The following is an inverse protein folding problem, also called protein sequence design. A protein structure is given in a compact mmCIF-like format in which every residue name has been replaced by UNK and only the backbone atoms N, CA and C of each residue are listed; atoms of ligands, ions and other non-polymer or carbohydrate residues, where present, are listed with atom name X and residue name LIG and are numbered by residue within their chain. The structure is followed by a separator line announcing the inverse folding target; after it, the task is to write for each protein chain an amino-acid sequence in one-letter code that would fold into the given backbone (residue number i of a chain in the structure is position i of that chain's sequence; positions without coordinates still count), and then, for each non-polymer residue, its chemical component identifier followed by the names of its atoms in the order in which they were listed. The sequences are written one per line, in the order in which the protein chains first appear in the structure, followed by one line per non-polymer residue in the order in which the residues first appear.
data_IF_325868114674
#
_entry.id   IF_325868114674
#
_cell.length_a   1.000
_cell.length_b   1.000
_cell.length_c   1.000
_cell.angle_alpha   90.00
_cell.angle_beta   90.00
_cell.angle_gamma   90.00
#
_symmetry.space_group_name_H-M   'P 1'
#
loop_
_entity.id
_entity.type
_entity.pdbx_description
1 polymer ?
#
# COMPACT_ATOMS: atom_id res chain seq x y z
N UNK A 1 -15.55 -1.33 14.00
CA UNK A 1 -14.17 -0.64 14.18
C UNK A 1 -13.76 0.05 13.15
N UNK A 2 -13.41 0.48 12.18
CA UNK A 2 -12.71 0.73 11.06
C UNK A 2 -11.36 0.41 11.48
N UNK A 3 -10.49 0.15 9.82
CA UNK A 3 -9.11 -0.03 9.79
C UNK A 3 -7.98 0.98 9.16
N UNK A 4 -7.79 1.43 9.71
CA UNK A 4 -6.65 2.56 8.58
C UNK A 4 -5.54 2.17 8.65
N UNK A 5 -4.81 1.92 7.46
CA UNK A 5 -3.41 1.58 7.12
C UNK A 5 -2.18 2.54 6.54
N UNK A 6 -1.71 3.31 7.27
CA UNK A 6 -1.11 4.25 6.93
C UNK A 6 1.29 3.80 7.06
N UNK A 7 1.78 4.75 5.96
CA UNK A 7 3.39 4.58 6.52
C UNK A 7 3.68 6.09 6.61
N UNK A 8 4.78 6.27 7.13
CA UNK A 8 5.60 7.16 7.37
C UNK A 8 6.89 7.33 6.39
N UNK A 9 7.00 7.99 5.66
CA UNK A 9 8.02 8.64 4.71
C UNK A 9 8.52 10.27 5.17
N UNK A 10 9.87 10.23 4.80
CA UNK A 10 10.69 11.39 5.14
C UNK A 10 11.82 11.52 4.96
N UNK A 11 12.90 12.31 5.27
CA UNK A 11 14.56 12.40 5.80
C UNK A 11 14.80 11.37 6.46
N UNK A 12 16.10 11.58 6.61
CA UNK A 12 17.02 11.23 7.80
C UNK A 12 16.84 12.35 8.45
N UNK A 13 16.48 11.95 9.87
CA UNK A 13 16.33 13.20 10.84
C UNK A 13 14.87 13.95 10.77
N UNK A 14 14.28 13.39 9.88
CA UNK A 14 12.63 14.73 10.23
C UNK A 14 11.87 14.15 11.33
N UNK A 15 12.69 13.01 12.17
CA UNK A 15 11.45 12.90 13.49
C UNK A 15 10.64 11.61 12.97
N UNK A 16 10.34 10.68 12.27
CA UNK A 16 9.80 9.40 11.91
C UNK A 16 9.20 8.98 13.03
N UNK A 17 10.57 8.08 13.21
CA UNK A 17 10.32 7.48 14.87
C UNK A 17 9.85 7.93 15.48
N UNK A 18 10.27 9.20 15.92
CA UNK A 18 10.10 10.14 17.15
C UNK A 18 8.31 10.52 17.06
N UNK A 19 7.90 10.58 16.39
CA UNK A 19 6.36 10.96 15.65
C UNK A 19 5.84 9.68 16.01
N UNK A 20 6.05 8.63 15.50
CA UNK A 20 5.46 7.17 15.68
C UNK A 20 5.65 7.06 17.00
N UNK A 21 6.65 7.13 17.68
CA UNK A 21 6.60 7.01 19.08
C UNK A 21 5.85 7.57 20.13
N UNK A 22 6.14 8.73 20.03
CA UNK A 22 5.14 9.92 20.29
C UNK A 22 3.41 9.86 20.38
N UNK A 23 2.95 9.53 19.19
CA UNK A 23 1.73 8.94 18.88
C UNK A 23 1.30 7.48 19.45
N UNK A 24 2.27 6.76 19.77
CA UNK A 24 2.30 5.60 20.49
C UNK A 24 2.11 5.71 22.18
N UNK A 25 2.91 6.68 22.74
CA UNK A 25 2.84 6.85 23.73
C UNK A 25 2.03 7.36 24.63
N UNK A 26 1.87 9.16 23.93
CA UNK A 26 0.82 10.28 24.63
C UNK A 26 -1.11 9.73 24.05
N UNK A 27 -1.31 8.42 23.27
CA UNK A 27 -2.24 7.55 23.21
C UNK A 27 -2.52 6.59 24.09
N UNK A 28 -1.32 6.59 24.98
CA UNK A 28 -1.83 5.74 25.78
C UNK A 28 -1.51 3.65 25.50
N UNK A 29 -0.96 3.75 24.22
CA UNK A 29 -0.95 2.38 23.46
C UNK A 29 -0.32 1.53 23.66
N UNK A 30 0.92 2.09 24.70
CA UNK A 30 1.89 1.26 24.96
C UNK A 30 1.98 0.98 26.68
N UNK A 31 2.36 -0.64 26.98
CA UNK A 31 2.35 -0.77 28.60
C UNK A 31 3.04 -0.11 29.23
N UNK A 32 3.01 -0.01 30.19
CA UNK A 32 3.78 0.63 31.63
C UNK A 32 5.50 -0.14 31.91
N UNK A 33 5.49 -1.32 31.45
CA UNK A 33 6.40 -2.23 31.61
C UNK A 33 7.75 -1.83 30.36
N UNK A 34 6.92 -1.90 29.32
CA UNK A 34 7.46 -1.13 28.09
C UNK A 34 8.40 0.22 28.41
N UNK A 35 7.48 1.27 28.76
CA UNK A 35 7.68 2.75 28.92
C UNK A 35 8.96 2.23 29.80
N UNK A 36 8.84 1.95 31.27
CA UNK A 36 9.90 1.50 32.61
C UNK A 36 11.23 1.15 31.53
N UNK A 37 10.95 0.23 30.56
CA UNK A 37 12.05 0.00 30.00
C UNK A 37 12.90 1.05 29.35
N UNK A 38 12.33 1.38 28.57
CA UNK A 38 12.48 2.56 27.79
C UNK A 38 13.94 3.55 28.48
N UNK A 39 12.87 4.26 29.30
CA UNK A 39 13.16 4.81 30.63
C UNK A 39 14.47 4.58 30.91
N UNK A 40 15.18 3.33 31.00
CA UNK A 40 15.84 2.96 31.92
C UNK A 40 17.35 3.02 30.63
N UNK A 41 16.67 2.24 29.39
CA UNK A 41 17.74 2.61 28.05
C UNK A 41 17.71 3.86 27.94
N UNK A 42 17.33 4.92 27.68
CA UNK A 42 17.41 6.31 27.31
C UNK A 42 18.36 7.11 28.15
N UNK A 43 18.49 6.40 29.78
CA UNK A 43 19.08 7.52 30.73
C UNK A 43 20.86 6.61 30.12
N UNK A 44 20.74 5.40 29.76
CA UNK A 44 21.92 4.74 29.39
C UNK A 44 22.86 5.36 28.06
N UNK A 45 22.39 5.72 26.76
CA UNK A 45 22.93 6.34 25.79
C UNK A 45 22.98 7.96 26.05
N UNK A 46 22.60 8.71 27.09
CA UNK A 46 23.41 9.91 27.72
C UNK A 46 22.57 10.93 26.99
N UNK A 47 21.25 10.91 26.32
CA UNK A 47 20.85 12.08 26.03
C UNK A 47 20.14 12.39 27.02
N UNK A 48 19.78 14.19 27.35
CA UNK A 48 19.19 14.34 28.66
C UNK A 48 17.99 15.20 28.33
N UNK A 49 17.29 14.51 27.82
CA UNK A 49 15.77 14.33 27.97
C UNK A 49 14.71 13.40 28.25
N UNK A 50 13.50 13.23 28.90
CA UNK A 50 12.70 12.39 28.78
C UNK A 50 12.53 11.42 27.65
N UNK A 51 12.55 10.42 28.40
CA UNK A 51 12.16 8.48 27.29
C UNK A 51 12.46 9.11 25.66
N UNK A 52 13.27 8.45 25.31
CA UNK A 52 14.03 8.61 23.92
C UNK A 52 12.55 6.97 23.15
N UNK A 53 11.75 7.96 22.13
CA UNK A 53 10.67 7.39 21.81
C UNK A 53 10.88 6.88 20.29
N UNK A 54 12.06 7.23 20.12
CA UNK A 54 12.63 6.36 19.03
C UNK A 54 13.15 4.62 18.95
N UNK A 55 13.28 4.43 20.55
CA UNK A 55 13.65 3.35 20.78
C UNK A 55 12.64 2.41 20.72
N UNK A 56 10.64 3.07 20.69
CA UNK A 56 9.96 2.31 20.29
C UNK A 56 9.64 1.59 19.45
N UNK A 57 10.18 2.58 17.85
CA UNK A 57 10.09 1.74 16.86
C UNK A 57 11.27 1.05 15.92
N UNK A 58 12.30 1.31 16.22
CA UNK A 58 13.59 0.28 15.98
C UNK A 58 13.78 -1.00 16.77
N UNK A 59 13.47 -1.88 15.76
CA UNK A 59 13.34 -2.98 16.13
C UNK A 59 14.29 -3.81 15.87
N UNK A 60 15.20 -3.41 15.17
CA UNK A 60 16.58 -4.20 14.55
C UNK A 60 17.81 -3.80 15.72
N UNK A 61 18.65 -4.58 15.97
CA UNK A 61 19.83 -4.18 16.98
C UNK A 61 20.94 -3.07 15.57
N UNK A 62 20.60 -3.56 14.63
CA UNK A 62 21.97 -3.16 12.97
C UNK A 62 21.01 -1.64 13.44
N UNK A 63 19.39 -1.28 13.36
CA UNK A 63 18.58 -0.33 13.35
C UNK A 63 19.55 0.83 14.22
N UNK A 64 19.11 0.31 15.29
CA UNK A 64 19.83 1.07 16.70
C UNK A 64 21.40 1.51 16.80
N UNK A 65 22.45 0.77 16.19
CA UNK A 65 23.80 0.92 15.97
C UNK A 65 23.52 2.12 15.13
N UNK A 66 23.13 2.47 13.63
CA UNK A 66 22.81 3.34 12.60
C UNK A 66 22.13 4.27 12.97
N UNK A 67 20.72 4.46 13.31
CA UNK A 67 19.95 5.22 13.80
C UNK A 67 19.18 5.61 12.56
N UNK A 68 19.03 4.63 11.94
CA UNK A 68 18.04 4.24 10.42
C UNK A 68 16.94 3.03 10.74
N UNK A 69 15.80 3.46 9.99
CA UNK A 69 14.72 2.12 9.77
C UNK A 69 15.63 1.60 9.01
N UNK A 70 15.48 0.17 8.39
CA UNK A 70 16.45 -1.06 7.39
C UNK A 70 15.15 -1.39 6.94
N UNK A 71 14.28 -2.02 7.89
CA UNK A 71 13.21 -2.77 7.09
C UNK A 71 11.78 -2.50 7.70
N UNK A 72 10.55 -3.11 7.03
CA UNK A 72 9.65 -2.55 6.95
C UNK A 72 8.96 -2.64 8.90
N UNK A 73 8.69 -2.14 9.43
CA UNK A 73 8.55 -2.62 10.91
C UNK A 73 6.52 -2.01 10.47
N UNK A 74 5.84 -3.18 11.23
CA UNK A 74 4.20 -3.32 10.83
C UNK A 74 4.22 -3.02 12.89
N UNK A 75 3.41 -1.55 13.37
CA UNK A 75 3.11 -1.69 14.52
C UNK A 75 1.50 -1.21 14.44
N UNK A 76 0.74 -1.56 15.46
CA UNK A 76 -0.62 -1.70 15.92
C UNK A 76 -0.66 -0.77 16.95
N UNK A 77 -2.32 -0.01 17.08
CA UNK A 77 -2.53 0.66 18.03
C UNK A 77 -4.18 1.00 17.14
N UNK A 78 -4.63 1.12 18.48
CA UNK A 78 -6.12 1.45 18.46
C UNK A 78 -6.54 2.46 19.55
N UNK A 79 -7.64 3.04 18.92
CA UNK A 79 -8.22 4.12 19.85
C UNK A 79 -10.22 3.50 19.90
N UNK A 80 -10.78 4.76 21.08
CA UNK A 80 -12.01 4.22 20.89
C UNK A 80 -12.52 4.22 19.86
N UNK A 81 -12.44 5.21 18.62
CA UNK A 81 -12.87 5.16 17.26
C UNK A 81 -12.21 4.15 16.27
N UNK A 82 -11.28 4.20 16.25
CA UNK A 82 -10.56 3.16 15.17
C UNK A 82 -9.35 2.50 15.43
N UNK A 83 -9.35 1.43 14.56
CA UNK A 83 -8.09 0.60 14.36
C UNK A 83 -6.88 1.08 13.83
N UNK A 84 -5.76 1.12 13.56
CA UNK A 84 -4.76 1.52 13.10
C UNK A 84 -3.11 0.23 12.62
N UNK A 85 -2.83 -0.08 11.73
CA UNK A 85 -1.96 -0.27 11.16
C UNK A 85 -0.65 0.76 10.98
N UNK A 86 0.65 0.80 11.30
CA UNK A 86 1.19 1.63 10.79
C UNK A 86 2.65 0.77 10.46
N UNK A 87 3.13 1.04 9.03
CA UNK A 87 3.98 0.68 8.02
C UNK A 87 5.33 1.64 8.46
N UNK A 88 5.84 1.48 9.41
CA UNK A 88 7.50 2.26 9.25
C UNK A 88 8.34 1.61 7.96
N UNK A 89 8.35 2.68 7.14
CA UNK A 89 9.19 2.76 5.99
C UNK A 89 10.53 3.21 6.46
N UNK A 90 11.90 2.90 5.49
CA UNK A 90 12.98 3.50 5.48
C UNK A 90 12.95 4.80 4.85
N UNK A 91 13.69 6.09 5.56
CA UNK A 91 13.78 6.80 4.58
C UNK A 91 14.82 6.86 3.35
N UNK A 92 15.97 5.98 3.52
CA UNK A 92 16.99 6.00 2.81
C UNK A 92 16.49 5.38 1.03
N UNK A 93 17.59 5.75 0.09
CA UNK A 93 17.45 5.57 -1.33
C UNK A 93 17.39 4.56 -1.65
N UNK A 94 18.14 3.30 -0.91
CA UNK A 94 18.40 1.98 -0.76
C UNK A 94 17.55 1.61 -0.56
N UNK A 95 16.68 1.68 -0.11
CA UNK A 95 15.27 1.29 0.63
C UNK A 95 13.90 0.93 -0.28
N UNK A 96 13.57 1.78 -0.95
CA UNK A 96 12.72 2.52 -2.00
C UNK A 96 11.76 0.84 -2.62
N UNK A 97 12.30 -0.22 -2.53
CA UNK A 97 11.66 -1.37 -2.05
C UNK A 97 10.84 -1.61 -1.08
N UNK A 98 11.27 -1.15 -0.28
CA UNK A 98 10.57 -1.28 1.13
C UNK A 98 9.70 -0.68 1.24
N UNK A 99 9.61 0.61 0.91
CA UNK A 99 8.39 1.66 0.88
C UNK A 99 7.94 1.44 0.13
N UNK A 100 7.52 0.89 -0.95
CA UNK A 100 6.95 -0.16 -2.32
C UNK A 100 5.84 -0.91 -1.82
N UNK A 101 6.67 -2.19 -0.52
CA UNK A 101 5.97 -3.18 -0.21
C UNK A 101 5.20 -2.42 0.97
N UNK A 102 5.50 -1.56 1.63
CA UNK A 102 4.99 -1.22 2.81
C UNK A 102 3.53 -0.31 2.70
N UNK A 103 3.68 0.40 1.25
CA UNK A 103 2.65 1.38 0.72
C UNK A 103 1.99 0.62 0.05
N UNK A 104 1.93 -0.10 -0.88
CA UNK A 104 0.87 -1.18 -1.55
C UNK A 104 -0.30 -1.26 -0.95
N UNK A 105 -0.43 -1.60 -0.09
CA UNK A 105 -1.39 -1.95 0.88
C UNK A 105 -1.91 -0.54 1.59
N UNK A 106 -1.36 0.93 2.00
CA UNK A 106 -1.90 1.79 2.33
C UNK A 106 -2.60 2.63 1.67
N UNK A 107 -3.45 3.19 2.93
CA UNK A 107 -4.89 3.89 2.98
C UNK A 107 -3.79 5.39 2.91
N UNK A 108 -3.09 5.56 3.29
CA UNK A 108 -2.12 7.00 3.69
C UNK A 108 -1.08 7.16 3.73
N UNK A 109 -0.37 7.95 2.93
CA UNK A 109 0.91 8.34 3.09
C UNK A 109 1.16 9.62 4.18
N UNK A 110 2.13 9.51 5.23
CA UNK A 110 2.41 10.66 6.00
C UNK A 110 4.25 11.03 5.87
N UNK A 111 3.78 11.75 5.12
CA UNK A 111 5.45 11.96 4.80
C UNK A 111 5.41 13.66 5.58
N UNK A 112 6.45 13.20 5.93
CA UNK A 112 7.35 13.97 7.03
C UNK A 112 8.37 15.23 6.52
N UNK A 113 8.55 16.46 7.28
CA UNK A 113 9.59 18.09 6.09
C UNK A 113 9.30 18.39 7.37
N UNK A 114 11.81 18.12 7.64
CA UNK A 114 11.40 19.49 8.95
C UNK A 114 11.56 20.72 8.32
N UNK A 115 10.73 21.62 9.25
CA UNK A 115 10.40 22.95 9.22
C UNK A 115 11.75 23.65 8.95
N UNK A 116 12.81 23.49 9.33
CA UNK A 116 13.97 24.02 8.60
C UNK A 116 14.38 23.89 7.09
N UNK A 117 14.51 23.15 6.79
CA UNK A 117 14.83 22.17 5.48
C UNK A 117 14.11 22.58 4.40
N UNK A 118 12.25 22.49 4.74
CA UNK A 118 11.65 22.81 3.78
C UNK A 118 11.73 21.07 2.99
N UNK A 119 11.48 21.81 1.75
CA UNK A 119 11.13 20.17 0.83
C UNK A 119 12.39 19.67 -0.23
N UNK A 120 12.62 18.52 0.12
CA UNK A 120 13.65 18.11 0.31
C UNK A 120 13.61 16.84 -1.14
N UNK A 121 14.85 16.43 -1.28
CA UNK A 121 14.62 16.05 -2.66
C UNK A 121 13.83 14.31 -2.40
N UNK A 122 13.82 14.08 -0.89
CA UNK A 122 13.41 12.74 -0.71
C UNK A 122 11.85 13.16 -0.29
N UNK A 123 12.05 14.05 0.09
CA UNK A 123 10.10 14.73 0.08
C UNK A 123 9.54 14.34 -1.23
N UNK A 124 10.51 15.09 -2.49
CA UNK A 124 9.39 14.92 -3.50
C UNK A 124 9.40 13.55 -4.08
N UNK A 125 10.63 12.53 -3.38
CA UNK A 125 10.28 10.99 -4.10
C UNK A 125 9.33 10.79 -3.63
N UNK A 126 9.52 10.45 -2.19
CA UNK A 126 8.09 9.52 -1.37
C UNK A 126 6.70 10.31 -1.89
N UNK A 127 6.77 11.38 -2.40
CA UNK A 127 5.11 11.79 -2.92
C UNK A 127 5.32 11.84 -4.48
N UNK A 128 6.20 11.55 -5.21
CA UNK A 128 5.98 10.49 -6.57
C UNK A 128 5.85 9.06 -6.26
N UNK A 129 6.48 8.51 -5.37
CA UNK A 129 6.01 6.96 -5.24
C UNK A 129 4.63 6.50 -4.76
N UNK A 130 4.16 7.58 -3.70
CA UNK A 130 2.71 7.86 -3.32
C UNK A 130 2.13 7.62 -4.33
N UNK A 131 1.83 8.63 -5.28
CA UNK A 131 1.28 9.07 -6.50
C UNK A 131 1.60 7.66 -7.63
N UNK A 132 2.36 7.12 -8.17
CA UNK A 132 2.48 5.73 -8.96
C UNK A 132 1.51 5.03 -8.04
N UNK A 133 1.61 4.57 -6.76
CA UNK A 133 0.92 3.39 -5.97
C UNK A 133 -0.39 4.06 -5.78
N UNK A 134 -1.04 5.15 -6.57
CA UNK A 134 -2.24 5.67 -6.15
C UNK A 134 -3.00 6.05 -4.73
N UNK A 135 -2.05 5.97 -3.92
CA UNK A 135 -2.25 6.36 -2.19
C UNK A 135 -3.54 7.29 -2.34
N UNK A 136 -4.26 6.87 -1.64
CA UNK A 136 -5.64 7.85 -1.53
C UNK A 136 -5.55 9.77 -1.12
N UNK A 137 -4.78 8.77 0.05
CA UNK A 137 -4.41 10.67 0.64
C UNK A 137 -3.00 10.64 1.04
N UNK A 138 -2.72 11.70 1.14
CA UNK A 138 -1.15 11.87 1.43
C UNK A 138 -1.38 13.41 2.62
N UNK A 139 -0.99 12.88 3.48
CA UNK A 139 -0.33 14.22 4.94
C UNK A 139 0.94 14.38 4.67
N UNK A 140 1.28 16.09 4.97
CA UNK A 140 2.05 16.55 4.91
C UNK A 140 2.44 16.83 6.53
N UNK A 141 3.16 15.81 7.31
CA UNK A 141 3.31 16.64 8.44
C UNK A 141 4.82 17.54 8.65
N UNK A 142 4.32 19.39 8.44
CA UNK A 142 5.74 19.69 8.81
C UNK A 142 6.14 19.67 9.77
N UNK A 143 6.94 19.03 10.48
CA UNK A 143 7.85 18.71 11.54
C UNK A 143 9.00 19.71 12.16
N UNK A 144 8.96 19.42 13.33
CA UNK A 144 10.13 20.09 14.08
C UNK A 144 9.54 21.84 13.94
N UNK A 145 8.40 22.39 14.37
CA UNK A 145 8.40 23.95 14.40
C UNK A 145 8.69 24.44 15.47
N UNK A 146 8.83 23.69 16.48
CA UNK A 146 9.76 24.42 18.15
C UNK A 146 11.12 24.65 17.48
N UNK A 147 11.89 24.13 16.97
CA UNK A 147 13.18 24.86 16.00
C UNK A 147 13.12 26.08 15.05
N UNK A 148 11.78 26.64 14.62
CA UNK A 148 11.26 27.73 13.69
C UNK A 148 9.87 28.97 15.11
N UNK A 149 10.11 28.25 15.77
CA UNK A 149 9.91 29.56 16.91
C UNK A 149 8.15 28.68 16.22
N UNK A 150 7.66 28.00 16.13
CA UNK A 150 6.16 27.78 15.64
C UNK A 150 5.57 28.62 14.67
N UNK A 151 6.46 29.58 13.45
CA UNK A 151 6.53 30.41 12.62
C UNK A 151 4.70 30.32 11.68
N UNK A 152 4.07 30.60 11.42
CA UNK A 152 3.18 30.73 10.56
C UNK A 152 3.54 30.20 9.29
N UNK A 153 4.40 31.70 8.93
CA UNK A 153 4.95 31.96 7.43
C UNK A 153 5.56 30.79 6.79
N UNK A 154 6.85 30.33 7.56
CA UNK A 154 7.43 29.19 7.43
C UNK A 154 6.59 28.10 7.15
N UNK A 155 5.65 27.67 7.64
CA UNK A 155 4.73 26.42 8.03
C UNK A 155 4.06 26.86 5.88
N UNK A 156 3.85 28.02 5.89
CA UNK A 156 3.24 28.36 5.11
C UNK A 156 3.64 28.34 3.77
N UNK A 157 4.99 28.43 3.18
CA UNK A 157 6.35 28.72 2.52
C UNK A 157 5.85 27.58 2.08
N UNK A 158 6.33 26.45 3.27
CA UNK A 158 6.34 25.01 2.75
C UNK A 158 5.50 24.51 2.64
N UNK A 159 3.57 24.88 2.52
CA UNK A 159 2.54 24.37 2.10
C UNK A 159 2.70 25.03 0.85
N UNK A 160 2.81 26.11 -0.04
CA UNK A 160 2.89 26.56 -1.27
C UNK A 160 3.98 26.11 -2.11
N UNK A 161 4.97 25.56 -1.47
CA UNK A 161 6.11 24.93 -2.49
C UNK A 161 6.09 23.39 -2.63
N UNK A 162 5.06 23.00 -1.02
CA UNK A 162 4.90 21.43 -1.49
C UNK A 162 3.54 21.60 -2.38
N UNK A 163 2.52 21.99 -2.59
CA UNK A 163 1.35 22.43 -3.24
C UNK A 163 1.71 22.06 -4.71
N UNK A 164 2.70 23.17 -5.01
CA UNK A 164 3.26 23.74 -6.28
C UNK A 164 4.17 22.37 -6.94
N UNK A 165 4.89 21.67 -6.48
CA UNK A 165 5.70 20.34 -6.99
C UNK A 165 4.48 19.36 -7.01
N UNK A 166 3.28 19.46 -6.17
CA UNK A 166 2.28 18.34 -6.18
C UNK A 166 1.05 18.26 -7.16
N UNK A 167 1.26 19.55 -8.01
CA UNK A 167 0.50 19.38 -8.56
C UNK A 167 0.84 18.66 -10.11
N UNK A 168 1.87 18.42 -10.55
CA UNK A 168 1.54 17.01 -11.58
C UNK A 168 1.68 15.71 -11.35
N UNK A 169 0.91 15.83 -9.83
CA UNK A 169 1.59 14.24 -9.18
C UNK A 169 -0.44 14.36 -9.14
N UNK A 170 -0.23 12.97 -9.46
CA UNK A 170 -1.76 12.54 -9.62
C UNK A 170 -2.83 12.73 -8.22
N UNK A 171 -2.20 13.00 -7.25
CA UNK A 171 -2.28 12.84 -5.73
C UNK A 171 -3.83 12.95 -5.37
N UNK A 172 -5.05 12.41 -4.99
CA UNK A 172 -6.09 12.45 -4.84
C UNK A 172 -6.16 13.17 -3.72
N UNK A 173 -5.94 13.06 -2.87
CA UNK A 173 -6.08 14.31 -1.20
C UNK A 173 -4.73 14.44 -0.63
N UNK A 174 -4.27 15.72 -0.41
CA UNK A 174 -3.30 16.07 0.40
C UNK A 174 -3.64 17.27 1.35
N UNK A 175 -3.02 16.86 2.63
CA UNK A 175 -3.81 17.38 3.86
C UNK A 175 -2.01 18.05 4.78
N UNK A 176 -2.00 18.86 5.27
CA UNK A 176 -1.20 19.53 6.33
C UNK A 176 -1.36 19.81 7.72
N UNK A 177 -0.68 19.36 8.36
CA UNK A 177 -0.54 19.46 9.71
C UNK A 177 0.87 19.92 10.41
N UNK A 178 0.81 21.27 11.03
CA UNK A 178 2.13 21.49 11.41
C UNK A 178 2.49 20.43 12.69
N UNK A 179 3.40 20.16 13.29
CA UNK A 179 4.09 19.35 14.10
C UNK A 179 4.92 19.70 14.76
N UNK A 180 5.09 18.88 16.63
CA UNK A 180 6.39 18.98 16.78
C UNK A 180 6.53 17.17 17.96
N UNK A 181 7.07 16.57 16.90
CA UNK A 181 6.70 15.10 17.68
C UNK A 181 7.63 15.04 18.81
N UNK A 182 9.06 16.04 19.08
CA UNK A 182 9.43 15.66 20.72
C UNK A 182 9.06 16.51 21.53
N UNK A 183 8.48 17.65 20.92
CA UNK A 183 7.83 18.70 22.25
C UNK A 183 6.27 18.02 22.52
N UNK A 184 5.62 17.07 21.41
CA UNK A 184 4.11 16.67 21.52
C UNK A 184 2.87 17.30 20.57
N UNK A 185 3.70 18.70 20.06
CA UNK A 185 2.69 19.65 19.51
C UNK A 185 1.86 19.00 18.20
N UNK A 186 0.60 18.89 18.65
CA UNK A 186 -0.49 18.89 17.39
C UNK A 186 -0.13 17.04 16.76
N UNK A 187 0.47 16.87 17.97
CA UNK A 187 0.16 14.77 17.71
C UNK A 187 -0.78 14.52 18.01
N UNK A 188 -1.35 14.11 19.16
CA UNK A 188 -2.14 13.64 19.42
C UNK A 188 -3.48 14.71 20.26
N UNK A 189 -2.84 15.94 20.74
CA UNK A 189 -3.49 16.99 21.71
C UNK A 189 -2.84 17.96 20.03
N UNK A 190 -4.30 18.95 20.58
CA UNK A 190 -4.35 20.74 19.66
C UNK A 190 -3.02 21.28 20.65
N UNK A 191 -1.88 21.65 19.55
CA UNK A 191 -1.11 22.76 20.69
C UNK A 191 -1.46 24.24 20.98
N UNK A 192 -1.67 24.93 22.15
CA UNK A 192 -1.89 26.39 22.42
C UNK A 192 -0.62 27.14 21.52
N UNK A 193 0.26 26.85 21.47
CA UNK A 193 1.62 27.32 20.50
C UNK A 193 0.76 27.33 19.48
N UNK A 194 0.09 27.13 18.75
CA UNK A 194 0.13 26.67 17.09
C UNK A 194 -1.03 27.85 17.01
N UNK A 195 -1.10 28.85 17.65
CA UNK A 195 -3.06 28.67 17.74
C UNK A 195 -3.35 29.52 16.30
N UNK A 196 -2.42 30.26 15.35
CA UNK A 196 -3.39 30.29 13.82
C UNK A 196 -3.30 29.26 13.16
N UNK A 197 -3.21 27.82 13.56
CA UNK A 197 -3.60 26.53 13.08
C UNK A 197 -4.98 26.07 13.53
N UNK A 198 -5.81 26.10 12.99
CA UNK A 198 -7.24 25.89 12.78
C UNK A 198 -7.83 24.27 12.55
N UNK A 199 -6.77 23.54 12.37
CA UNK A 199 -6.98 21.96 11.86
C UNK A 199 -6.73 21.00 13.06
N UNK A 200 -7.06 20.00 12.75
CA UNK A 200 -7.18 18.85 14.14
C UNK A 200 -5.33 18.62 13.96
N UNK A 201 -5.05 17.87 15.47
CA UNK A 201 -4.07 17.55 15.54
C UNK A 201 -3.92 16.21 14.59
N UNK A 202 -2.69 15.64 14.65
CA UNK A 202 -2.10 14.43 13.94
C UNK A 202 -3.34 12.94 14.05
N UNK A 203 -3.40 13.00 15.17
CA UNK A 203 -4.58 11.63 16.06
C UNK A 203 -5.90 12.26 15.57
N UNK A 204 -6.28 13.13 15.31
CA UNK A 204 -7.51 13.89 14.96
C UNK A 204 -8.43 13.40 13.65
N UNK A 205 -7.03 14.05 13.16
CA UNK A 205 -7.32 13.62 11.17
C UNK A 205 -7.31 12.12 10.73
N UNK A 206 -6.03 11.28 12.13
CA UNK A 206 -6.07 9.63 11.62
C UNK A 206 -7.55 9.41 12.36
N UNK A 207 -8.26 9.77 13.06
CA UNK A 207 -9.68 9.31 13.24
C UNK A 207 -10.49 9.33 12.66
N UNK A 208 -10.53 11.03 11.67
CA UNK A 208 -11.43 11.32 11.11
C UNK A 208 -11.60 10.84 9.31
N UNK A 209 -9.81 10.91 9.02
CA UNK A 209 -10.27 10.61 7.31
C UNK A 209 -10.85 9.70 7.07
N UNK A 210 -11.82 9.33 5.89
CA UNK A 210 -12.40 8.34 5.33
C UNK A 210 -11.85 7.51 4.88
N UNK A 211 -12.05 5.91 5.01
CA UNK A 211 -11.42 5.39 3.92
C UNK A 211 -11.88 5.19 2.74
N UNK A 212 -10.39 5.32 1.92
CA UNK A 212 -10.83 5.99 0.46
C UNK A 212 -11.76 4.22 0.10
N UNK A 213 -11.26 2.97 0.70
CA UNK A 213 -11.92 1.62 0.30
C UNK A 213 -13.34 1.50 0.48
N UNK A 214 -13.89 2.47 1.29
CA UNK A 214 -15.22 2.35 1.55
C UNK A 214 -16.49 3.43 0.75
N UNK A 215 -15.43 3.94 -0.57
CA UNK A 215 -16.35 4.88 -1.29
C UNK A 215 -16.40 4.28 -2.49
N UNK A 216 -15.81 3.29 -3.16
CA UNK A 216 -15.47 2.89 -4.50
C UNK A 216 -16.44 1.85 -4.46
N UNK A 217 -17.45 2.00 -5.23
CA UNK A 217 -18.49 0.64 -5.71
C UNK A 217 -17.56 0.61 -6.78
N UNK A 218 -16.71 -0.55 -6.29
CA UNK A 218 -15.76 -1.35 -6.55
C UNK A 218 -16.73 -2.69 -7.66
N UNK A 219 -16.60 -2.98 -9.24
CA UNK A 219 -17.55 -3.97 -9.68
C UNK A 219 -16.92 -5.56 -9.11
N UNK A 220 -17.46 -6.59 -8.77
CA UNK A 220 -17.34 -7.77 -8.13
C UNK A 220 -16.38 -8.63 -8.97
N UNK A 221 -15.29 -8.79 -8.36
CA UNK A 221 -14.39 -9.60 -9.01
C UNK A 221 -14.06 -10.68 -7.95
N UNK A 222 -14.16 -12.40 -8.28
CA UNK A 222 -14.04 -13.40 -7.59
C UNK A 222 -13.04 -13.91 -8.20
N UNK A 223 -11.58 -14.04 -8.03
CA UNK A 223 -11.13 -15.54 -8.66
C UNK A 223 -10.75 -16.58 -7.61
N UNK A 224 -10.25 -17.43 -7.97
CA UNK A 224 -11.01 -19.20 -7.40
C UNK A 224 -9.25 -18.93 -6.92
N UNK A 225 -9.25 -19.62 -5.61
CA UNK A 225 -7.85 -19.74 -5.05
C UNK A 225 -7.85 -21.43 -5.12
N UNK A 226 -9.08 -22.30 -5.35
CA UNK A 226 -9.25 -23.69 -4.95
C UNK A 226 -10.38 -24.09 -5.28
N UNK A 227 -10.42 -25.06 -6.35
CA UNK A 227 -11.46 -26.33 -6.93
C UNK A 227 -11.84 -27.14 -5.83
N UNK A 228 -13.12 -27.18 -5.30
CA UNK A 228 -13.71 -28.31 -4.10
C UNK A 228 -13.99 -29.07 -4.81
N UNK A 229 -13.82 -30.82 -4.63
CA UNK A 229 -14.01 -31.94 -5.24
C UNK A 229 -13.89 -32.65 -4.73
N UNK A 230 -14.77 -33.39 -3.80
CA UNK A 230 -14.82 -34.42 -2.31
C UNK A 230 -14.53 -35.71 -3.35
N UNK A 231 -14.79 -35.84 -4.13
CA UNK A 231 -14.90 -37.00 -5.16
C UNK A 231 -15.81 -38.62 -3.93
N UNK A 232 -16.48 -38.28 -2.68
CA UNK A 232 -17.21 -39.03 -1.97
C UNK A 232 -18.89 -39.71 -2.45
N UNK A 233 -18.41 -40.92 -2.24
CA UNK A 233 -20.54 -40.87 -2.60
C UNK A 233 -21.17 -40.48 -2.46
N UNK A 234 -21.03 -39.49 -1.01
CA UNK A 234 -22.43 -38.75 -0.86
C UNK A 234 -22.35 -37.66 -1.69
N UNK A 235 -21.16 -37.05 -1.99
CA UNK A 235 -20.49 -35.63 -2.60
C UNK A 235 -20.16 -35.45 -4.11
N UNK A 236 -20.79 -36.91 -4.93
CA UNK A 236 -20.21 -37.17 -5.92
C UNK A 236 -20.15 -35.88 -6.96
N UNK A 237 -21.17 -35.23 -6.94
CA UNK A 237 -21.54 -34.56 -8.23
C UNK A 237 -21.38 -32.78 -7.50
N UNK A 238 -20.28 -32.80 -6.34
CA UNK A 238 -19.93 -31.60 -5.48
C UNK A 238 -18.94 -31.16 -6.34
N UNK A 239 -18.92 -29.76 -6.78
CA UNK A 239 -18.06 -28.58 -7.42
C UNK A 239 -18.23 -27.08 -6.94
N UNK A 240 -17.39 -26.80 -5.74
CA UNK A 240 -17.15 -25.65 -5.41
C UNK A 240 -15.81 -24.54 -5.77
N UNK A 241 -16.30 -23.44 -6.15
CA UNK A 241 -14.56 -22.69 -6.18
C UNK A 241 -14.64 -22.13 -4.68
N UNK A 242 -13.49 -21.86 -4.37
CA UNK A 242 -13.19 -21.73 -2.96
C UNK A 242 -12.07 -19.93 -3.48
N UNK A 243 -12.53 -19.24 -2.61
CA UNK A 243 -11.57 -17.41 -2.70
C UNK A 243 -12.56 -16.96 -1.95
N UNK A 244 -11.73 -15.37 -1.80
CA UNK A 244 -12.15 -14.73 -1.25
C UNK A 244 -13.13 -13.47 -2.41
N UNK A 245 -13.65 -13.03 -2.02
CA UNK A 245 -14.63 -12.04 -2.88
C UNK A 245 -13.67 -10.36 -2.86
N UNK A 246 -12.75 -10.39 -4.05
CA UNK A 246 -11.93 -9.50 -4.01
C UNK A 246 -12.41 -8.07 -4.24
N UNK A 247 -13.31 -7.78 -4.56
CA UNK A 247 -14.66 -6.06 -4.88
C UNK A 247 -15.79 -6.84 -5.24
N UNK A 248 -16.28 -5.63 -4.60
CA UNK A 248 -17.78 -6.12 -4.96
C UNK A 248 -18.66 -6.75 -4.22
N UNK A 249 -20.02 -6.80 -4.37
CA UNK A 249 -20.32 -8.39 -3.74
C UNK A 249 -21.25 -9.48 -5.19
N UNK A 250 -21.37 -10.45 -4.37
CA UNK A 250 -21.91 -11.29 -5.45
C UNK A 250 -23.17 -12.26 -4.78
N UNK A 251 -24.23 -12.27 -5.47
CA UNK A 251 -26.15 -13.31 -5.17
C UNK A 251 -26.30 -14.49 -5.97
N UNK A 252 -26.69 -14.98 -5.32
CA UNK A 252 -27.25 -16.19 -5.70
C UNK A 252 -28.30 -15.80 -7.20
N UNK A 253 -28.37 -16.44 -8.11
CA UNK A 253 -29.00 -15.85 -9.37
C UNK A 253 -28.22 -15.06 -10.13
N UNK A 254 -26.93 -14.72 -9.59
CA UNK A 254 -26.08 -13.55 -10.97
C UNK A 254 -25.67 -13.69 -11.85
N UNK A 255 -26.07 -13.88 -13.23
CA UNK A 255 -24.90 -13.79 -14.41
C UNK A 255 -24.03 -13.35 -14.57
N UNK A 256 -23.06 -14.56 -14.24
CA UNK A 256 -21.88 -14.03 -14.36
C UNK A 256 -20.97 -14.97 -15.39
N UNK A 257 -19.53 -14.37 -15.95
CA UNK A 257 -18.63 -15.14 -16.78
C UNK A 257 -17.42 -15.70 -16.10
N UNK A 258 -16.77 -16.63 -16.59
CA UNK A 258 -15.99 -17.10 -16.48
C UNK A 258 -14.52 -16.88 -16.93
N UNK A 259 -13.47 -15.92 -16.57
CA UNK A 259 -12.19 -15.24 -17.46
C UNK A 259 -11.47 -16.94 -17.45
N UNK A 260 -10.07 -16.63 -18.16
CA UNK A 260 -10.32 -15.73 -19.52
C UNK A 260 -10.79 -16.81 -20.73
N UNK A 261 -11.53 -17.94 -20.36
CA UNK A 261 -12.29 -18.54 -21.39
C UNK A 261 -13.88 -17.80 -21.65
N UNK A 262 -14.33 -17.23 -21.28
CA UNK A 262 -15.57 -16.29 -21.64
C UNK A 262 -17.11 -17.13 -21.43
N UNK A 263 -16.67 -18.01 -21.05
CA UNK A 263 -18.27 -18.99 -20.43
C UNK A 263 -18.86 -18.02 -19.64
N UNK A 264 -20.29 -18.07 -19.95
CA UNK A 264 -21.34 -17.47 -19.64
C UNK A 264 -22.13 -19.01 -18.51
N UNK A 265 -22.07 -17.82 -17.43
CA UNK A 265 -23.54 -19.24 -16.54
C UNK A 265 -24.24 -18.63 -15.23
N UNK A 266 -24.68 -19.03 -14.30
CA UNK A 266 -24.84 -18.25 -13.19
C UNK A 266 -24.54 -18.79 -12.03
N UNK A 267 -24.41 -17.85 -10.57
CA UNK A 267 -24.12 -18.32 -9.42
C UNK A 267 -25.27 -19.08 -8.79
N UNK A 268 -24.97 -20.23 -8.46
CA UNK A 268 -26.39 -21.33 -8.16
C UNK A 268 -26.61 -21.77 -6.66
N UNK A 269 -25.05 -21.40 -5.91
CA UNK A 269 -25.75 -21.18 -4.61
C UNK A 269 -24.00 -20.39 -4.01
N UNK A 270 -24.04 -19.78 -2.89
CA UNK A 270 -22.84 -19.25 -1.87
C UNK A 270 -22.39 -19.69 -1.02
N UNK A 271 -21.57 -20.44 -0.19
CA UNK A 271 -21.51 -20.89 1.05
C UNK A 271 -20.55 -20.30 1.53
N UNK A 272 -20.29 -19.47 2.90
CA UNK A 272 -19.81 -18.85 3.82
C UNK A 272 -19.51 -19.72 5.27
N UNK A 273 -18.59 -20.01 5.86
CA UNK A 273 -18.23 -21.20 6.59
C UNK A 273 -19.58 -22.32 6.81
N UNK A 274 -19.38 -23.11 5.31
CA UNK A 274 -20.07 -24.24 5.55
C UNK A 274 -21.57 -24.06 5.60
N UNK A 275 -22.33 -22.87 5.67
CA UNK A 275 -23.43 -22.42 5.51
C UNK A 275 -23.65 -21.40 3.81
N UNK A 276 -25.15 -22.14 3.40
CA UNK A 276 -25.44 -21.26 2.00
C UNK A 276 -26.15 -20.38 2.93
N UNK A 277 -25.55 -18.76 2.00
CA UNK A 277 -26.11 -17.68 2.05
C UNK A 277 -26.58 -17.18 0.87
N UNK A 278 -27.18 -15.89 0.62
CA UNK A 278 -27.85 -15.33 -0.49
C UNK A 278 -26.77 -14.33 -1.07
N UNK A 279 -26.04 -13.67 -0.53
CA UNK A 279 -25.02 -12.68 -0.77
C UNK A 279 -24.11 -12.92 -0.01
N UNK A 280 -22.74 -12.59 -0.70
CA UNK A 280 -21.31 -12.70 -0.20
C UNK A 280 -21.11 -11.29 -0.41
N UNK A 281 -19.99 -10.64 0.73
CA UNK A 281 -19.01 -9.24 0.24
C UNK A 281 -18.04 -9.00 0.07
N UNK A 282 -17.00 -8.19 -0.48
CA UNK A 282 -15.99 -8.00 -0.52
C UNK A 282 -15.22 -8.08 0.59
N UNK A 283 -14.32 -9.32 0.82
CA UNK A 283 -12.91 -10.01 2.05
C UNK A 283 -13.51 -11.08 2.39
N UNK A 284 -14.56 -11.64 2.39
CA UNK A 284 -15.46 -12.20 2.85
C UNK A 284 -14.88 -13.69 1.81
N UNK A 285 -14.32 -14.59 2.53
CA UNK A 285 -14.00 -16.32 2.51
C UNK A 285 -14.72 -17.37 2.02
N UNK A 286 -15.43 -17.26 0.99
CA UNK A 286 -16.68 -18.27 0.25
C UNK A 286 -16.28 -19.33 -0.76
N UNK A 287 -17.07 -20.18 -1.02
CA UNK A 287 -17.63 -20.71 -2.00
C UNK A 287 -18.87 -20.80 -3.02
N UNK A 288 -18.25 -20.41 -3.84
CA UNK A 288 -18.92 -20.12 -5.43
C UNK A 288 -19.62 -21.41 -6.00
N UNK A 289 -20.46 -22.11 -5.94
CA UNK A 289 -21.18 -22.74 -7.10
C UNK A 289 -22.04 -22.26 -8.21
N UNK A 290 -21.67 -22.91 -9.40
CA UNK A 290 -21.92 -22.65 -10.40
C UNK A 290 -22.95 -23.59 -11.22
N UNK A 291 -24.40 -22.99 -12.09
CA UNK A 291 -25.31 -23.45 -12.43
C UNK A 291 -25.09 -24.71 -13.79
N UNK A 292 -23.80 -24.21 -14.80
CA UNK A 292 -22.82 -25.04 -15.71
C UNK A 292 -21.72 -25.76 -14.95
N UNK A 293 -21.39 -26.85 -15.74
CA UNK A 293 -20.28 -27.67 -14.94
C UNK A 293 -19.44 -27.14 -16.32
N UNK A 294 -18.96 -25.70 -15.62
CA UNK A 294 -17.54 -25.22 -16.77
C UNK A 294 -16.23 -25.67 -16.10
N UNK A 295 -15.21 -25.77 -17.16
CA UNK A 295 -13.56 -26.02 -17.01
C UNK A 295 -13.29 -24.45 -16.25
N UNK A 296 -13.36 -24.91 -15.08
CA UNK A 296 -12.63 -23.40 -13.92
C UNK A 296 -11.74 -24.37 -13.47
N UNK A 297 -10.42 -23.66 -13.42
CA UNK A 297 -9.15 -23.75 -12.51
C UNK A 297 -8.71 -22.41 -11.57
N UNK A 298 -7.96 -22.83 -10.55
CA UNK A 298 -7.16 -22.07 -10.32
C UNK A 298 -6.29 -20.59 -10.97
N UNK A 299 -7.09 -19.34 -10.69
CA UNK A 299 -6.41 -18.05 -10.96
C UNK A 299 -7.72 -17.79 -12.13
N UNK A 300 -8.76 -18.49 -12.25
CA UNK A 300 -9.82 -17.68 -13.19
C UNK A 300 -10.79 -17.18 -12.07
N UNK A 301 -11.46 -15.63 -13.18
CA UNK A 301 -12.21 -14.87 -12.18
C UNK A 301 -13.44 -14.91 -12.98
N UNK A 302 -13.83 -14.86 -12.01
CA UNK A 302 -15.77 -14.79 -12.11
C UNK A 302 -16.19 -13.67 -12.24
N UNK A 303 -16.81 -12.85 -12.81
CA UNK A 303 -17.28 -11.81 -12.90
C UNK A 303 -18.44 -11.35 -13.53
N UNK A 304 -19.24 -10.05 -12.64
CA UNK A 304 -20.74 -10.19 -13.48
C UNK A 304 -20.59 -10.05 -15.34
N UNK A 305 -21.81 -10.40 -16.09
CA UNK A 305 -21.46 -10.29 -16.88
C UNK A 305 -21.71 -9.06 -17.87
N UNK A 306 -21.88 -8.37 -17.35
CA UNK A 306 -22.02 -7.00 -17.51
C UNK A 306 -21.24 -5.57 -17.32
N UNK A 307 -20.04 -6.20 -16.69
CA UNK A 307 -19.20 -5.53 -15.47
C UNK A 307 -17.89 -6.32 -16.17
N UNK A 308 -17.31 -6.41 -17.20
CA UNK A 308 -16.17 -7.19 -17.82
C UNK A 308 -14.68 -6.19 -17.86
N UNK A 309 -13.75 -6.87 -17.05
CA UNK A 309 -12.03 -6.51 -17.07
C UNK A 309 -11.73 -6.27 -18.49
N UNK A 310 -10.71 -5.71 -18.71
CA UNK A 310 -10.01 -6.22 -20.06
C UNK A 310 -9.49 -7.69 -19.67
N UNK A 311 -9.46 -8.44 -20.95
CA UNK A 311 -8.81 -9.79 -21.25
C UNK A 311 -7.85 -9.59 -21.80
N UNK A 312 -6.69 -9.70 -21.94
CA UNK A 312 -5.53 -9.51 -23.10
C UNK A 312 -4.30 -10.09 -22.78
N UNK A 313 -3.27 -10.40 -23.89
CA UNK A 313 -1.79 -11.13 -23.80
C UNK A 313 -0.74 -10.36 -23.60
N UNK A 314 -1.32 -8.65 -23.74
CA UNK A 314 -0.46 -7.59 -24.11
C UNK A 314 -0.65 -6.55 -23.45
N UNK A 315 -0.09 -6.56 -22.14
CA UNK A 315 -0.32 -5.44 -20.66
C UNK A 315 0.20 -4.28 -20.97
N UNK A 316 -0.16 -3.14 -20.76
CA UNK A 316 0.29 -2.20 -20.58
C UNK A 316 0.77 -2.11 -18.81
N UNK A 317 1.85 -1.69 -18.20
CA UNK A 317 1.68 -1.24 -16.98
C UNK A 317 3.49 -0.53 -16.89
N UNK A 318 2.65 0.01 -15.02
CA UNK A 318 4.57 0.29 -14.62
C UNK A 318 4.83 -0.35 -13.73
N UNK A 319 6.15 -0.77 -13.69
CA UNK A 319 6.82 -1.58 -12.86
C UNK A 319 7.85 -0.72 -11.99
N UNK A 320 8.29 -1.25 -10.42
CA UNK A 320 9.40 -0.84 -10.26
C UNK A 320 10.26 -2.38 -9.78
N UNK A 321 11.61 -2.17 -10.47
CA UNK A 321 12.92 -2.88 -10.38
C UNK A 321 12.93 -3.34 -9.29
N UNK A 322 12.80 -4.38 -8.40
CA UNK A 322 13.28 -4.82 -6.85
C UNK A 322 14.68 -5.94 -6.78
N UNK A 323 15.04 -6.30 -7.91
CA UNK A 323 16.53 -7.28 -7.84
C UNK A 323 17.42 -6.19 -7.84
N UNK A 324 18.55 -6.40 -7.36
CA UNK A 324 20.18 -6.26 -7.61
C UNK A 324 20.25 -6.24 -9.08
N UNK A 325 20.07 -7.47 -9.72
CA UNK A 325 20.43 -8.13 -10.65
C UNK A 325 20.13 -7.08 -11.72
N UNK A 326 20.29 -6.11 -12.40
CA UNK A 326 19.78 -5.81 -13.57
C UNK A 326 18.82 -6.35 -14.38
N UNK A 327 17.85 -6.05 -14.72
CA UNK A 327 17.13 -7.10 -16.06
C UNK A 327 18.01 -6.65 -17.95
N UNK A 328 17.61 -8.18 -17.38
CA UNK A 328 17.96 -8.52 -18.96
C UNK A 328 16.84 -9.08 -20.12
N UNK A 329 17.26 -8.37 -21.28
CA UNK A 329 16.43 -8.78 -22.28
C UNK A 329 16.04 -10.18 -22.43
N UNK A 330 14.89 -10.41 -22.86
CA UNK A 330 14.47 -11.84 -23.16
C UNK A 330 14.36 -13.17 -21.84
N UNK A 331 14.48 -12.06 -20.90
CA UNK A 331 14.40 -13.01 -19.04
C UNK A 331 13.33 -13.90 -19.39
N UNK A 332 13.02 -14.67 -19.09
CA UNK A 332 12.09 -15.76 -18.69
C UNK A 332 11.31 -15.08 -17.53
N UNK A 333 10.12 -14.79 -17.29
CA UNK A 333 9.21 -14.35 -16.27
C UNK A 333 7.91 -15.00 -15.71
N UNK A 334 7.80 -14.75 -14.37
CA UNK A 334 6.05 -15.69 -14.18
C UNK A 334 5.57 -14.20 -13.52
N UNK A 335 4.54 -13.63 -14.37
CA UNK A 335 4.02 -12.65 -13.88
C UNK A 335 2.50 -13.81 -12.68
N UNK A 336 2.15 -12.67 -11.99
CA UNK A 336 1.70 -13.50 -10.41
C UNK A 336 0.72 -12.28 -10.55
N UNK A 337 -1.12 -12.51 -10.17
CA UNK A 337 -1.81 -11.76 -10.13
C UNK A 337 -2.86 -12.63 -9.28
N UNK A 338 -2.85 -11.94 -8.04
CA UNK A 338 -3.51 -13.22 -6.89
C UNK A 338 -2.74 -14.52 -6.64
N UNK A 339 -3.83 -15.27 -7.08
CA UNK A 339 -3.47 -16.60 -7.44
C UNK A 339 -3.53 -17.41 -8.99
N UNK A 340 -3.61 -16.33 -10.02
CA UNK A 340 -3.63 -16.62 -11.08
C UNK A 340 -2.01 -16.13 -11.61
N UNK A 341 -1.31 -17.37 -12.15
CA UNK A 341 0.08 -17.46 -12.81
C UNK A 341 0.36 -17.66 -13.95
N UNK A 342 1.07 -16.92 -14.83
CA UNK A 342 1.46 -17.17 -16.29
C UNK A 342 3.31 -17.06 -16.78
N UNK A 343 3.42 -17.56 -17.62
CA UNK A 343 4.63 -17.20 -18.54
C UNK A 343 4.51 -15.95 -18.55
N UNK A 344 5.60 -14.69 -18.75
CA UNK A 344 5.69 -13.69 -19.44
C UNK A 344 6.84 -12.99 -19.81
N UNK A 345 7.00 -12.31 -20.43
CA UNK A 345 8.67 -11.39 -21.06
C UNK A 345 7.89 -9.87 -21.25
N UNK A 346 9.10 -8.95 -20.87
CA UNK A 346 8.92 -7.74 -21.06
C UNK A 346 9.44 -7.48 -22.42
N UNK A 347 7.87 -7.09 -23.11
CA UNK A 347 8.55 -7.08 -24.58
C UNK A 347 9.11 -5.72 -24.75
N UNK A 348 8.62 -4.61 -24.69
CA UNK A 348 9.64 -3.23 -24.79
C UNK A 348 9.51 -2.30 -23.03
N UNK A 349 10.21 -1.40 -22.85
CA UNK A 349 10.26 -0.69 -22.42
C UNK A 349 10.21 0.30 -22.92
N UNK A 350 9.22 1.43 -22.16
CA UNK A 350 8.91 2.45 -23.52
C UNK A 350 9.69 3.78 -22.75
N UNK A 351 9.93 3.71 -21.34
CA UNK A 351 10.68 4.83 -20.75
C UNK A 351 10.89 4.58 -19.14
N UNK A 352 11.24 5.71 -18.40
CA UNK A 352 11.65 5.62 -17.01
C UNK A 352 11.24 6.45 -16.64
N UNK A 353 10.74 6.46 -14.75
CA UNK A 353 10.10 7.79 -14.22
C UNK A 353 11.28 8.30 -13.68
N UNK A 354 12.08 9.48 -13.22
CA UNK A 354 12.57 9.94 -12.75
C UNK A 354 12.21 10.13 -11.39
N UNK A 355 12.32 9.21 -10.35
CA UNK A 355 12.25 9.77 -9.08
C UNK A 355 12.05 10.88 -8.25
N UNK A 356 13.27 11.50 -8.94
CA UNK A 356 13.55 13.05 -8.27
C UNK A 356 12.32 13.80 -8.92
N UNK A 357 12.74 14.39 -10.07
CA UNK A 357 11.73 15.39 -10.92
C UNK A 357 10.69 14.72 -11.60
N UNK A 358 10.20 13.78 -11.83
CA UNK A 358 8.84 13.52 -12.58
C UNK A 358 8.70 13.24 -14.01
N UNK A 359 10.26 13.22 -14.42
CA UNK A 359 9.84 13.23 -15.78
C UNK A 359 10.19 12.16 -16.39
N UNK A 360 9.62 11.94 -17.56
CA UNK A 360 9.48 11.08 -18.11
C UNK A 360 11.02 10.59 -18.76
N UNK A 361 11.88 9.76 -18.41
CA UNK A 361 13.01 9.58 -19.53
C UNK A 361 13.21 8.69 -20.31
N UNK A 362 14.06 8.93 -21.62
CA UNK A 362 14.35 7.38 -22.46
C UNK A 362 14.54 6.27 -22.07
N UNK A 363 13.86 5.19 -22.55
CA UNK A 363 14.53 3.94 -22.04
C UNK A 363 15.95 3.49 -22.80
N UNK A 364 16.77 3.23 -22.32
CA UNK A 364 17.97 2.45 -22.45
C UNK A 364 18.28 1.10 -22.53
N UNK A 365 16.74 0.18 -22.57
CA UNK A 365 16.64 -1.03 -22.16
C UNK A 365 17.07 -1.63 -21.01
N UNK A 366 17.52 -1.05 -20.36
CA UNK A 366 17.98 -1.33 -19.13
C UNK A 366 17.19 -1.13 -17.20
N UNK A 367 17.25 -2.06 -16.60
CA UNK A 367 16.48 -1.68 -15.07
C UNK A 367 17.32 -2.12 -14.12
N UNK A 368 17.25 -0.88 -13.13
CA UNK A 368 18.06 -1.15 -12.10
C UNK A 368 17.58 -1.13 -11.17
N UNK A 369 18.06 -1.82 -9.98
CA UNK A 369 17.22 -1.69 -8.47
C UNK A 369 16.39 -0.36 -8.35
N UNK A 370 15.20 -0.10 -7.61
CA UNK A 370 14.39 1.03 -7.58
C UNK A 370 14.27 1.72 -9.34
N UNK A 371 14.77 1.43 -10.16
CA UNK A 371 14.13 2.11 -11.33
C UNK A 371 12.10 1.89 -11.80
N UNK A 372 11.86 2.84 -11.89
CA UNK A 372 10.26 2.84 -12.44
C UNK A 372 10.40 3.05 -13.97
N UNK A 373 9.54 2.13 -14.38
CA UNK A 373 9.62 2.11 -16.24
C UNK A 373 8.21 1.66 -16.54
N UNK A 374 7.50 1.94 -17.46
CA UNK A 374 6.66 1.94 -18.37
C UNK A 374 6.75 0.68 -19.45
N UNK A 375 6.17 -0.26 -19.08
CA UNK A 375 6.57 -1.82 -20.14
C UNK A 375 5.44 -2.17 -20.41
N UNK A 376 5.78 -2.67 -21.93
CA UNK A 376 4.82 -3.58 -22.47
C UNK A 376 5.40 -4.98 -22.57
N UNK A 377 4.32 -5.71 -21.25
CA UNK A 377 4.59 -7.35 -20.84
C UNK A 377 3.67 -8.18 -21.76
N UNK A 378 4.36 -8.76 -22.25
CA UNK A 378 3.59 -10.43 -22.99
C UNK A 378 3.30 -11.70 -22.21
N UNK A 379 2.37 -12.21 -22.05
CA UNK A 379 2.02 -13.20 -21.19
C UNK A 379 1.44 -14.55 -22.10
N UNK A 380 1.49 -15.65 -21.63
CA UNK A 380 1.74 -17.25 -22.48
C UNK A 380 -0.12 -17.15 -22.68
N UNK A 381 -0.59 -17.01 -21.26
CA UNK A 381 -1.89 -17.28 -21.23
C UNK A 381 -2.58 -15.33 -21.19
N UNK A 382 -3.92 -15.18 -21.34
CA UNK A 382 -4.73 -13.87 -21.03
C UNK A 382 -5.32 -13.61 -19.75
N UNK A 383 -4.43 -12.24 -19.20
CA UNK A 383 -4.71 -11.71 -18.07
C UNK A 383 -5.91 -10.88 -17.79
N UNK A 384 -6.81 -11.14 -16.89
CA UNK A 384 -8.13 -10.42 -16.84
C UNK A 384 -7.41 -9.24 -15.32
N UNK A 385 -7.58 -8.01 -15.93
CA UNK A 385 -6.91 -7.16 -15.06
C UNK A 385 -8.33 -5.73 -15.71
N UNK A 386 -8.09 -4.55 -14.35
CA UNK A 386 -8.91 -3.62 -14.18
C UNK A 386 -7.40 -2.39 -14.20
N UNK A 387 -7.55 -1.47 -14.36
CA UNK A 387 -7.15 -0.61 -14.10
C UNK A 387 -6.70 -0.23 -13.05
N UNK A 388 -5.80 0.32 -12.08
CA UNK A 388 -5.46 -0.35 -10.60
C UNK A 388 -5.83 0.94 -10.36
N UNK A 389 -6.12 2.61 -10.85
CA UNK A 389 -6.68 3.17 -10.75
C UNK A 389 -8.88 3.36 -10.12
N UNK A 390 -9.14 2.04 -10.69
CA UNK A 390 -10.35 1.35 -10.63
C UNK A 390 -10.50 0.42 -9.73
N UNK A 391 -9.46 -1.05 -9.86
CA UNK A 391 -9.58 -1.56 -8.98
C UNK A 391 -8.39 -2.24 -8.39
N UNK A 392 -7.54 -1.86 -7.34
CA UNK A 392 -6.45 -2.09 -6.90
C UNK A 392 -6.23 -3.76 -6.93
N UNK A 393 -6.97 -4.46 -6.52
CA UNK A 393 -6.51 -5.84 -5.99
C UNK A 393 -6.57 -6.32 -7.60
N UNK A 394 -7.51 -6.23 -8.58
CA UNK A 394 -7.03 -6.74 -10.43
C UNK A 394 -6.51 -5.99 -11.05
N UNK A 395 -6.09 -4.95 -10.36
CA UNK A 395 -5.10 -4.25 -11.54
C UNK A 395 -3.44 -4.01 -10.92
N UNK A 396 -3.10 -4.94 -10.04
CA UNK A 396 -1.68 -4.93 -9.14
C UNK A 396 -1.35 -6.44 -9.37
N UNK A 397 -0.29 -6.67 -9.64
CA UNK A 397 0.64 -7.91 -9.78
C UNK A 397 2.48 -7.76 -9.75
N UNK A 398 3.21 -8.98 -9.66
CA UNK A 398 4.18 -9.37 -9.26
C UNK A 398 4.92 -10.06 -10.49
N UNK A 399 5.82 -9.89 -10.68
CA UNK A 399 7.49 -10.27 -11.92
C UNK A 399 7.76 -11.05 -10.95
N UNK A 400 7.96 -12.30 -10.96
CA UNK A 400 9.08 -13.56 -10.57
C UNK A 400 9.78 -13.97 -11.26
N UNK A 401 11.34 -14.74 -11.30
CA UNK A 401 12.29 -15.00 -12.32
C UNK A 401 11.82 -15.89 -12.30
N UNK A 402 11.83 -17.00 -13.47
CA UNK A 402 11.68 -18.28 -13.42
C UNK A 402 12.43 -19.40 -12.97
N UNK A 403 13.85 -18.92 -13.12
CA UNK A 403 14.68 -19.97 -12.46
C UNK A 403 15.09 -19.86 -10.88
N UNK A 404 14.96 -18.55 -10.23
CA UNK A 404 15.43 -18.30 -8.88
C UNK A 404 14.00 -18.05 -8.31
N UNK A 405 13.16 -18.15 -8.72
CA UNK A 405 12.01 -17.63 -7.93
C UNK A 405 11.69 -16.67 -7.04
N UNK A 406 12.74 -15.37 -7.34
CA UNK A 406 12.35 -13.99 -6.22
C UNK A 406 11.85 -13.33 -7.22
N UNK A 407 11.05 -12.78 -6.18
CA UNK A 407 10.25 -11.65 -7.30
C UNK A 407 10.96 -10.46 -7.52
N UNK A 408 11.40 -10.26 -8.98
CA UNK A 408 12.10 -9.08 -9.28
C UNK A 408 11.68 -8.28 -9.76
N UNK A 409 10.30 -7.66 -9.39
CA UNK A 409 9.75 -6.37 -9.77
C UNK A 409 7.70 -6.67 -9.12
N UNK A 410 7.65 -5.33 -9.12
CA UNK A 410 6.11 -5.08 -8.65
C UNK A 410 5.85 -3.85 -9.46
N UNK A 411 4.14 -4.60 -10.07
CA UNK A 411 3.25 -3.38 -11.04
C UNK A 411 2.09 -2.92 -10.87
N UNK A 412 2.07 -2.34 -11.82
CA UNK A 412 0.83 -1.78 -11.66
C UNK A 412 -0.49 -1.66 -13.18
N UNK A 413 -1.34 -2.00 -13.39
CA UNK A 413 -1.22 -2.08 -14.91
C UNK A 413 -2.55 -0.64 -14.89
N UNK A 414 -2.33 -0.03 -15.67
CA UNK A 414 -2.48 0.99 -16.17
C UNK A 414 -3.81 1.74 -16.73
#
# INVERSE_FOLDING_TARGET
MELLRFFTAGNVDDGKSTLIGRLLYDSESISTDIIETLTRQSKTTGINSDIDLALLTDGLRAEREQGITIDVAYKYFTTEKRKFIIADTPGHIQYTRNMFTGASNANLAIILVDARNGITDQTKRHSIISSILGIPHVLVCVNKMDLVNYSETVYNEIQAAYTEFAAPLNLKQVSFIPTSALAGDNVVHTSEKLSWYDGPSLLGFLETIENAENQQKEEPRFQVQYVIRPQTDELHDYRGYAGSILSGHFRVGDSVQVLPSGLETRVSAIELNRKNVQEAFRGEAVVIHLAEDLDVSRGNTIVPVDQLPRTEKSLEATICWMDNTPFQPGQKLLLQQNSFRTKAVLKELSGKIDIHSYEQLESDGSLKLNDFAHVTIKTAEAVSTDPYSVNRKTGSFVLINENTNNTVAAGIFN
#
